data_IF_437131834944
#
_entry.id   IF_437131834944
#
_cell.length_a   1.000
_cell.length_b   1.000
_cell.length_c   1.000
_cell.angle_alpha   90.00
_cell.angle_beta   90.00
_cell.angle_gamma   90.00
#
_symmetry.space_group_name_H-M   'P 1'
#
loop_
_entity.id
_entity.type
_entity.pdbx_description
1 polymer ?
#
# COMPACT_ATOMS: atom_id res chain seq x y z
N UNK A 1 -76.18 4.31 -67.62
CA UNK A 1 -76.59 3.76 -66.22
C UNK A 1 -75.32 3.28 -65.60
N UNK A 2 -74.75 3.82 -64.44
CA UNK A 2 -73.19 3.53 -64.00
C UNK A 2 -73.07 2.94 -63.10
N UNK A 3 -72.92 1.81 -62.98
CA UNK A 3 -72.31 1.10 -61.63
C UNK A 3 -70.62 0.89 -61.68
N UNK A 4 -70.33 1.71 -60.05
CA UNK A 4 -69.26 1.98 -59.70
C UNK A 4 -69.04 0.70 -58.68
N UNK A 5 -67.91 0.09 -59.15
CA UNK A 5 -66.73 -1.04 -58.91
C UNK A 5 -66.04 -0.25 -57.60
N UNK A 6 -66.22 -0.59 -56.29
CA UNK A 6 -64.96 -0.12 -55.45
C UNK A 6 -63.99 -1.25 -55.15
N UNK A 7 -62.93 -1.16 -55.69
CA UNK A 7 -61.73 -2.03 -55.18
C UNK A 7 -61.07 -1.89 -53.99
N UNK A 8 -61.29 -2.77 -53.13
CA UNK A 8 -60.51 -2.60 -51.44
C UNK A 8 -59.50 -2.99 -51.95
N UNK A 9 -57.97 -2.35 -51.41
CA UNK A 9 -57.10 -2.59 -51.64
C UNK A 9 -56.78 -3.10 -49.96
N UNK A 10 -55.75 -4.10 -49.83
CA UNK A 10 -55.55 -4.68 -48.58
C UNK A 10 -54.43 -4.35 -48.03
N UNK A 11 -53.64 -3.20 -47.22
CA UNK A 11 -52.47 -2.93 -47.24
C UNK A 11 -51.92 -4.04 -45.74
N UNK A 12 -50.84 -5.04 -46.77
CA UNK A 12 -50.24 -5.72 -45.28
C UNK A 12 -48.92 -5.23 -44.75
N UNK A 13 -49.14 -4.99 -43.52
CA UNK A 13 -48.43 -4.26 -42.41
C UNK A 13 -47.61 -5.49 -42.32
N UNK A 14 -46.00 -5.56 -42.70
CA UNK A 14 -45.19 -6.73 -41.82
C UNK A 14 -44.14 -5.74 -40.86
N UNK A 15 -44.73 -6.23 -39.76
CA UNK A 15 -43.96 -5.70 -38.74
C UNK A 15 -42.84 -6.59 -38.29
N UNK A 16 -41.39 -6.01 -39.25
CA UNK A 16 -39.98 -6.88 -38.52
C UNK A 16 -40.09 -6.31 -37.07
N UNK A 17 -39.87 -7.07 -36.31
CA UNK A 17 -39.23 -7.65 -35.24
C UNK A 17 -37.91 -7.34 -35.55
N UNK A 18 -36.76 -6.04 -35.13
CA UNK A 18 -36.01 -6.44 -34.81
C UNK A 18 -35.41 -7.36 -33.74
N UNK A 19 -34.84 -8.04 -33.59
CA UNK A 19 -34.52 -8.73 -32.34
C UNK A 19 -32.35 -8.26 -32.34
N UNK A 20 -32.48 -6.90 -31.76
CA UNK A 20 -31.12 -6.74 -30.70
C UNK A 20 -30.91 -7.36 -29.94
N UNK A 21 -29.24 -8.32 -30.70
CA UNK A 21 -28.73 -9.46 -29.51
C UNK A 21 -27.90 -8.59 -29.06
N UNK A 22 -28.11 -8.37 -27.68
CA UNK A 22 -27.33 -7.58 -26.73
C UNK A 22 -26.21 -8.72 -26.17
N UNK A 23 -24.91 -8.40 -26.81
CA UNK A 23 -23.83 -9.15 -26.43
C UNK A 23 -23.59 -8.23 -25.19
N UNK A 24 -23.83 -9.16 -23.97
CA UNK A 24 -23.16 -8.48 -22.87
C UNK A 24 -21.57 -8.67 -22.85
N UNK A 25 -20.58 -7.68 -23.09
CA UNK A 25 -19.50 -8.05 -23.02
C UNK A 25 -19.27 -8.18 -21.53
N UNK A 26 -18.72 -9.51 -20.77
CA UNK A 26 -18.54 -10.35 -19.35
C UNK A 26 -16.98 -9.18 -19.51
N UNK A 27 -17.29 -8.05 -18.57
CA UNK A 27 -15.53 -7.64 -18.18
C UNK A 27 -14.74 -8.66 -17.25
N UNK A 28 -13.75 -9.82 -17.60
CA UNK A 28 -12.72 -10.64 -16.95
C UNK A 28 -12.31 -9.58 -15.54
N UNK A 29 -12.98 -10.39 -14.21
CA UNK A 29 -13.13 -10.31 -12.64
C UNK A 29 -11.37 -10.09 -12.85
N UNK A 30 -10.45 -8.58 -12.18
CA UNK A 30 -9.56 -8.55 -12.00
C UNK A 30 -9.19 -9.48 -10.79
N UNK A 31 -8.55 -10.68 -11.02
CA UNK A 31 -8.26 -11.21 -9.54
C UNK A 31 -6.72 -10.54 -8.83
N UNK A 32 -6.72 -11.22 -7.44
CA UNK A 32 -5.87 -10.38 -6.78
C UNK A 32 -4.95 -11.81 -6.11
N UNK A 33 -3.82 -11.61 -6.32
CA UNK A 33 -2.85 -12.43 -5.34
C UNK A 33 -2.56 -11.93 -4.17
N UNK A 34 -3.26 -12.42 -2.83
CA UNK A 34 -3.28 -11.66 -1.73
C UNK A 34 -1.89 -12.25 -1.31
N UNK A 35 -1.23 -11.05 0.41
CA UNK A 35 0.19 -11.58 0.80
C UNK A 35 -0.57 -11.05 2.09
N UNK A 36 0.10 -11.41 2.94
CA UNK A 36 -0.84 -10.53 4.50
C UNK A 36 1.21 -10.54 5.19
N UNK A 37 0.94 -9.37 6.11
CA UNK A 37 2.40 -9.67 6.86
C UNK A 37 2.37 -10.73 8.00
N UNK A 38 4.08 -10.58 7.84
CA UNK A 38 4.52 -11.59 8.25
C UNK A 38 5.74 -10.93 9.05
N UNK A 39 6.52 -12.59 9.91
CA UNK A 39 7.55 -11.95 11.06
C UNK A 39 9.09 -12.05 9.88
N UNK A 40 9.80 -11.49 10.40
CA UNK A 40 10.81 -10.33 9.94
C UNK A 40 10.90 -9.71 9.25
N UNK A 41 9.78 -8.51 9.37
CA UNK A 41 9.88 -7.14 8.93
C UNK A 41 10.23 -6.44 10.20
N UNK A 42 10.94 -5.12 9.76
CA UNK A 42 11.85 -4.10 10.15
C UNK A 42 11.26 -2.85 9.74
N UNK A 43 11.65 -2.03 10.95
CA UNK A 43 11.25 -0.09 10.72
C UNK A 43 12.42 0.33 11.62
N UNK A 44 12.83 1.10 11.02
CA UNK A 44 13.96 2.34 11.73
C UNK A 44 13.43 3.28 11.88
N UNK A 45 13.31 4.08 12.50
CA UNK A 45 13.14 5.25 12.56
C UNK A 45 15.01 6.26 13.18
N UNK A 46 14.76 7.15 12.21
CA UNK A 46 16.41 8.49 12.40
C UNK A 46 15.86 9.76 12.54
N UNK A 47 16.28 9.98 13.89
CA UNK A 47 16.12 11.72 13.98
C UNK A 47 17.45 12.48 14.64
N UNK A 48 17.41 13.21 14.79
CA UNK A 48 18.73 14.16 15.56
C UNK A 48 17.91 15.20 16.76
N UNK A 49 18.91 15.28 17.49
CA UNK A 49 18.42 16.32 18.69
C UNK A 49 19.93 17.06 19.15
N UNK A 50 19.51 17.93 19.71
CA UNK A 50 20.47 18.83 20.04
C UNK A 50 21.94 18.53 21.04
N UNK A 51 21.68 17.36 21.62
CA UNK A 51 23.18 16.22 22.17
C UNK A 51 23.43 15.53 21.56
N UNK A 52 22.48 14.41 20.61
CA UNK A 52 23.24 13.05 20.05
C UNK A 52 22.16 12.83 18.70
N UNK A 53 22.47 12.60 17.74
CA UNK A 53 21.33 11.56 16.71
C UNK A 53 20.57 10.21 17.34
N UNK A 54 19.55 9.79 17.43
CA UNK A 54 18.89 9.16 17.74
C UNK A 54 17.91 7.77 17.00
N UNK A 55 17.60 6.43 17.46
CA UNK A 55 17.29 5.70 16.60
C UNK A 55 15.91 4.73 17.45
N UNK A 56 15.28 4.63 16.85
CA UNK A 56 13.97 3.94 17.04
C UNK A 56 13.49 2.50 16.58
N UNK A 57 13.60 1.50 16.98
CA UNK A 57 13.04 0.22 15.69
C UNK A 57 12.00 -0.79 16.21
N UNK A 58 11.58 -1.31 15.31
CA UNK A 58 9.92 -2.17 15.15
C UNK A 58 10.36 -3.15 14.46
N UNK A 59 9.77 -4.26 14.70
CA UNK A 59 9.57 -5.54 14.38
C UNK A 59 8.10 -6.07 13.35
N UNK A 60 7.03 -5.30 13.98
CA UNK A 60 5.91 -5.66 13.99
C UNK A 60 5.31 -4.49 12.64
N UNK A 61 4.82 -5.24 11.27
CA UNK A 61 4.52 -4.48 10.51
C UNK A 61 3.06 -5.54 9.87
N UNK A 62 2.18 -5.19 10.12
CA UNK A 62 1.05 -5.81 9.94
C UNK A 62 0.28 -5.42 8.58
N UNK A 63 -1.05 -6.39 8.08
CA UNK A 63 -1.30 -5.36 7.25
C UNK A 63 -1.85 -6.86 5.96
N UNK A 64 -1.99 -6.46 4.60
CA UNK A 64 -1.66 -7.03 3.22
C UNK A 64 -0.91 -6.22 2.29
N UNK A 65 -0.75 -6.77 1.30
CA UNK A 65 -0.47 -6.09 0.34
C UNK A 65 -1.22 -7.48 -1.12
N UNK A 66 -1.44 -6.62 -2.09
CA UNK A 66 -2.09 -7.52 -3.07
C UNK A 66 -1.83 -6.97 -4.45
N UNK A 67 -1.53 -7.57 -5.47
CA UNK A 67 -1.01 -7.55 -6.79
C UNK A 67 -2.22 -8.04 -8.01
N UNK A 68 -2.62 -7.84 -9.01
CA UNK A 68 -2.67 -8.37 -10.30
C UNK A 68 -2.09 -10.02 -9.62
N UNK A 69 -3.04 -10.73 -10.14
CA UNK A 69 -2.16 -12.70 -10.45
C UNK A 69 -2.06 -12.59 -11.67
N UNK A 70 -2.17 -11.92 -12.36
CA UNK A 70 -0.99 -11.89 -13.87
C UNK A 70 0.22 -10.85 -13.89
N UNK A 71 0.44 -10.32 -13.08
CA UNK A 71 2.04 -9.65 -12.55
C UNK A 71 2.73 -11.02 -12.01
N UNK A 72 3.79 -11.30 -13.07
CA UNK A 72 4.59 -12.15 -12.23
C UNK A 72 5.45 -12.03 -11.08
N UNK A 73 5.18 -12.62 -10.06
CA UNK A 73 5.79 -12.47 -8.68
C UNK A 73 7.44 -13.64 -9.23
N UNK A 74 7.30 -14.52 -10.12
CA UNK A 74 8.34 -15.36 -10.07
C UNK A 74 9.44 -14.52 -10.66
N UNK A 75 10.81 -14.58 -10.35
CA UNK A 75 11.73 -13.83 -10.56
C UNK A 75 12.03 -14.26 -12.16
N UNK A 76 11.88 -15.58 -12.61
CA UNK A 76 12.10 -16.37 -13.67
C UNK A 76 11.88 -15.65 -14.83
N UNK A 77 9.95 -15.33 -14.41
CA UNK A 77 9.16 -14.79 -15.35
C UNK A 77 9.31 -13.11 -15.21
N UNK A 78 9.69 -12.07 -14.29
CA UNK A 78 10.18 -10.82 -14.36
C UNK A 78 10.82 -10.42 -15.79
N UNK A 79 11.81 -11.04 -16.59
CA UNK A 79 12.54 -10.85 -17.87
C UNK A 79 11.49 -9.89 -18.70
N UNK A 80 10.14 -10.17 -18.63
CA UNK A 80 9.38 -9.43 -19.76
C UNK A 80 8.71 -8.79 -19.32
N UNK A 81 8.87 -8.08 -17.75
CA UNK A 81 8.27 -6.83 -17.47
C UNK A 81 8.50 -5.31 -18.60
N UNK A 82 7.42 -4.75 -18.62
CA UNK A 82 7.58 -3.25 -19.23
C UNK A 82 7.24 -2.24 -17.94
N UNK A 83 7.71 -1.23 -17.58
CA UNK A 83 7.99 0.16 -16.65
C UNK A 83 6.51 0.34 -17.31
N UNK A 84 5.44 0.77 -16.10
CA UNK A 84 4.15 1.33 -15.98
C UNK A 84 3.07 1.35 -15.07
N UNK A 85 2.43 1.36 -15.01
CA UNK A 85 1.75 1.33 -13.74
C UNK A 85 1.09 -0.25 -13.58
N UNK A 86 1.06 -0.60 -12.15
CA UNK A 86 1.01 -1.62 -11.66
C UNK A 86 -0.25 -1.88 -10.96
N UNK A 87 -1.21 -2.88 -11.03
CA UNK A 87 -2.71 -2.86 -10.30
C UNK A 87 -2.28 -3.51 -9.10
N UNK A 88 -2.49 -2.58 -8.13
CA UNK A 88 -1.94 -3.66 -6.59
C UNK A 88 -2.63 -2.99 -5.45
N UNK A 89 -2.52 -3.04 -4.39
CA UNK A 89 -3.55 -2.32 -3.06
C UNK A 89 -2.73 -3.30 -1.99
N UNK A 90 -2.47 -2.27 -1.00
CA UNK A 90 -2.10 -2.91 0.50
C UNK A 90 -1.84 -1.48 1.44
N UNK A 91 -2.47 -2.46 2.50
CA UNK A 91 -2.78 -1.50 3.70
C UNK A 91 -1.71 -2.19 5.03
N UNK A 92 -0.50 -1.41 5.51
CA UNK A 92 0.73 -1.51 6.22
C UNK A 92 0.26 -0.58 7.76
N UNK A 93 0.42 -1.44 8.60
CA UNK A 93 -0.09 -1.16 10.27
C UNK A 93 1.12 -1.23 11.21
N UNK A 94 1.64 -0.35 11.58
CA UNK A 94 2.51 -0.41 12.68
C UNK A 94 2.29 0.02 14.00
N UNK A 95 2.08 -0.79 15.11
CA UNK A 95 1.82 -0.48 16.53
C UNK A 95 2.64 0.56 16.70
N UNK A 96 2.25 1.40 17.53
CA UNK A 96 3.44 2.72 18.13
C UNK A 96 3.76 2.05 19.28
N UNK A 97 3.61 0.89 19.80
CA UNK A 97 4.17 0.67 20.95
C UNK A 97 5.23 -0.21 20.53
N UNK A 98 5.21 -0.72 19.51
CA UNK A 98 6.34 -1.78 18.89
C UNK A 98 7.54 -1.67 18.82
N UNK A 99 7.42 0.33 18.36
CA UNK A 99 8.78 0.87 18.08
C UNK A 99 9.29 1.43 19.10
N UNK A 100 11.07 1.04 19.76
CA UNK A 100 11.66 1.22 20.48
C UNK A 100 13.37 1.44 20.09
N UNK A 101 13.51 2.78 21.40
CA UNK A 101 14.89 3.04 21.72
C UNK A 101 15.32 2.37 22.46
N UNK A 102 15.34 1.35 23.23
CA UNK A 102 15.88 0.64 24.42
C UNK A 102 15.68 1.42 25.44
N UNK A 103 15.65 2.49 25.38
CA UNK A 103 15.17 2.98 26.89
C UNK A 103 14.18 4.11 27.03
N UNK A 104 13.48 3.19 28.25
CA UNK A 104 12.08 3.28 28.40
C UNK A 104 11.38 4.56 28.77
N UNK A 105 11.85 5.72 28.83
CA UNK A 105 11.78 7.15 29.24
C UNK A 105 11.61 7.44 27.65
N UNK A 106 12.26 7.29 27.07
CA UNK A 106 12.49 7.94 25.32
C UNK A 106 11.01 7.26 24.54
N UNK A 107 11.14 5.34 25.04
CA UNK A 107 9.87 5.09 24.40
C UNK A 107 8.54 5.85 24.51
N UNK A 108 8.40 6.23 25.97
CA UNK A 108 7.41 6.90 26.91
C UNK A 108 7.26 8.25 26.64
N UNK A 109 7.95 9.02 25.93
CA UNK A 109 7.86 10.48 25.71
C UNK A 109 7.39 10.01 23.92
N UNK A 110 7.89 9.51 23.39
CA UNK A 110 7.36 8.86 21.97
C UNK A 110 6.21 9.04 21.70
N UNK A 111 5.54 7.73 22.73
CA UNK A 111 4.50 7.20 22.49
C UNK A 111 3.26 8.46 23.07
N UNK A 112 3.50 9.24 24.00
CA UNK A 112 2.85 10.56 24.32
C UNK A 112 2.80 11.00 23.27
N UNK A 113 3.84 11.87 22.59
CA UNK A 113 3.98 12.61 21.63
C UNK A 113 2.80 12.26 20.06
N UNK A 114 3.23 11.07 20.12
CA UNK A 114 2.20 10.32 19.18
C UNK A 114 1.60 9.75 19.36
N UNK A 115 0.59 10.04 20.95
CA UNK A 115 -0.66 10.39 21.31
C UNK A 115 -1.37 8.65 21.33
N UNK A 116 -0.22 7.89 21.55
CA UNK A 116 -0.65 6.72 21.23
C UNK A 116 -2.07 6.27 21.68
N UNK A 117 -2.42 6.80 22.98
CA UNK A 117 -3.57 5.87 23.45
C UNK A 117 -4.67 6.55 22.37
N UNK A 118 -4.89 7.39 22.27
CA UNK A 118 -6.12 7.32 20.75
C UNK A 118 -5.93 7.15 20.09
N UNK A 119 -4.14 6.89 19.01
CA UNK A 119 -3.79 6.87 17.82
C UNK A 119 -2.62 5.38 18.08
N UNK A 120 -2.91 4.19 18.51
CA UNK A 120 -2.20 3.12 18.57
C UNK A 120 -1.34 2.77 17.09
N UNK A 121 -1.89 3.08 16.39
CA UNK A 121 -0.99 2.51 15.22
C UNK A 121 -0.82 3.86 13.99
N UNK A 122 0.46 3.43 13.27
CA UNK A 122 1.06 4.28 11.92
C UNK A 122 0.41 3.82 11.01
N UNK A 123 -0.49 4.10 10.00
CA UNK A 123 -1.46 3.34 9.16
C UNK A 123 -0.76 3.92 7.37
N UNK A 124 -0.68 2.97 6.83
CA UNK A 124 -0.21 3.49 5.16
C UNK A 124 -1.18 2.59 4.48
N UNK A 125 -1.83 3.37 3.30
CA UNK A 125 -2.93 2.64 2.38
C UNK A 125 -2.28 3.22 0.98
N UNK A 126 -1.86 2.15 0.20
CA UNK A 126 -1.33 2.25 -1.29
C UNK A 126 -2.71 2.62 -2.41
N UNK A 127 -2.30 3.81 -3.01
CA UNK A 127 -3.10 4.45 -3.74
C UNK A 127 -2.45 4.18 -5.06
N UNK A 128 -1.24 4.22 -5.88
CA UNK A 128 -0.48 4.28 -6.97
C UNK A 128 0.76 3.17 -7.06
N UNK A 129 0.70 2.38 -7.65
CA UNK A 129 2.55 1.49 -7.51
C UNK A 129 2.63 1.77 -9.29
N UNK A 130 4.16 2.11 -9.61
CA UNK A 130 4.43 2.21 -10.58
C UNK A 130 5.36 1.71 -11.09
N UNK A 131 6.11 0.51 -11.82
CA UNK A 131 7.12 -0.13 -11.96
C UNK A 131 8.40 0.74 -12.91
N UNK A 132 9.20 1.37 -12.31
CA UNK A 132 10.33 2.32 -12.80
C UNK A 132 11.22 1.50 -14.06
N UNK A 133 11.42 0.30 -13.71
CA UNK A 133 12.18 -0.27 -15.15
C UNK A 133 12.33 -1.09 -15.17
N UNK A 134 12.51 -2.22 -16.21
CA UNK A 134 12.50 -3.37 -16.21
C UNK A 134 13.75 -4.15 -15.50
N UNK A 135 13.53 -5.16 -15.03
CA UNK A 135 14.68 -6.07 -14.15
C UNK A 135 15.55 -6.45 -14.94
N UNK A 136 16.87 -5.67 -14.50
CA UNK A 136 18.16 -6.19 -15.08
C UNK A 136 18.94 -7.58 -15.37
N UNK A 137 17.91 -8.37 -14.30
CA UNK A 137 18.28 -9.69 -14.35
C UNK A 137 17.21 -10.04 -13.90
N UNK A 138 17.19 -11.91 -14.11
CA UNK A 138 15.45 -12.43 -13.17
C UNK A 138 15.76 -12.36 -11.78
N UNK A 139 16.47 -12.12 -11.17
CA UNK A 139 16.55 -11.95 -9.90
C UNK A 139 16.61 -10.96 -8.60
N UNK A 140 16.59 -10.05 -9.90
CA UNK A 140 17.21 -8.69 -9.61
C UNK A 140 15.76 -7.74 -8.77
N UNK A 141 15.84 -7.33 -7.67
CA UNK A 141 14.77 -6.60 -6.98
C UNK A 141 14.03 -5.54 -8.16
N UNK A 142 12.81 -5.83 -8.17
CA UNK A 142 12.06 -4.66 -8.90
C UNK A 142 11.75 -3.73 -7.83
N UNK A 143 11.81 -2.21 -8.88
CA UNK A 143 12.14 -0.88 -8.28
C UNK A 143 10.68 -0.14 -8.91
N UNK A 144 10.13 0.33 -7.97
CA UNK A 144 8.55 0.85 -8.10
C UNK A 144 8.86 2.21 -7.30
N UNK A 145 7.79 3.61 -7.91
CA UNK A 145 7.70 4.54 -7.71
C UNK A 145 6.48 4.34 -6.87
N UNK A 146 5.79 4.29 -5.66
CA UNK A 146 4.35 4.31 -4.84
C UNK A 146 4.13 5.57 -4.60
N UNK A 147 2.57 6.07 -4.29
CA UNK A 147 1.95 6.85 -3.81
C UNK A 147 1.11 6.29 -2.76
N UNK A 148 0.56 7.12 -1.35
CA UNK A 148 -0.55 6.20 -0.97
C UNK A 148 -0.41 7.86 0.47
N UNK A 149 -1.69 6.95 1.19
CA UNK A 149 -1.90 7.86 2.30
C UNK A 149 -1.31 7.26 3.40
N UNK A 150 -0.41 8.19 4.54
CA UNK A 150 -0.22 8.14 5.86
C UNK A 150 -0.39 8.88 6.83
N UNK A 151 -0.77 7.68 8.04
CA UNK A 151 -1.80 8.23 8.81
C UNK A 151 -1.18 8.03 10.06
N UNK A 152 -0.35 9.30 11.16
CA UNK A 152 0.26 9.24 11.75
C UNK A 152 -0.32 10.36 12.97
N UNK A 153 -0.47 9.70 14.60
CA UNK A 153 -1.11 10.67 15.50
C UNK A 153 -2.69 11.48 15.36
N UNK A 154 -3.40 10.67 14.48
CA UNK A 154 -4.47 10.80 13.75
C UNK A 154 -5.06 11.61 12.26
N UNK A 155 -3.64 11.97 11.93
CA UNK A 155 -3.18 13.06 10.73
C UNK A 155 -2.78 12.35 9.97
N UNK A 156 -3.94 12.11 8.31
CA UNK A 156 -3.69 11.48 7.42
C UNK A 156 -2.56 12.76 5.77
N UNK A 157 -1.83 12.43 5.53
CA UNK A 157 -0.87 12.76 4.76
C UNK A 157 -1.08 12.35 3.65
N UNK A 158 -0.95 12.79 2.19
CA UNK A 158 -0.30 11.81 1.02
C UNK A 158 1.26 11.96 1.04
N UNK A 159 1.66 10.90 0.79
CA UNK A 159 3.05 10.93 0.05
C UNK A 159 3.87 9.60 -0.99
N UNK A 160 5.00 10.15 -1.13
CA UNK A 160 5.31 9.55 -2.53
C UNK A 160 6.64 8.70 -1.78
N UNK A 161 6.69 7.26 -1.93
CA UNK A 161 8.32 6.96 -1.69
C UNK A 161 8.73 5.86 -2.69
N UNK A 162 10.04 5.66 -2.98
CA UNK A 162 10.56 4.54 -4.24
C UNK A 162 10.42 3.49 -3.06
N UNK A 163 10.33 1.95 -3.59
CA UNK A 163 10.05 0.91 -2.85
C UNK A 163 10.69 -0.27 -3.79
N UNK A 164 11.46 -1.27 -2.85
CA UNK A 164 11.75 -1.74 -3.82
C UNK A 164 11.20 -3.40 -3.68
N UNK A 165 11.20 -4.34 -4.52
CA UNK A 165 9.97 -5.53 -4.21
C UNK A 165 10.79 -6.76 -4.51
N UNK A 166 11.50 -7.43 -3.42
CA UNK A 166 11.97 -9.23 -3.52
C UNK A 166 11.41 -10.23 -3.21
N UNK A 167 11.65 -11.57 -3.94
CA UNK A 167 11.18 -12.70 -3.57
C UNK A 167 12.33 -13.51 -3.17
N UNK A 168 11.76 -13.07 -1.30
CA UNK A 168 13.19 -14.08 -0.49
C UNK A 168 12.40 -16.02 -0.56
N UNK A 169 11.44 -16.05 -0.47
CA UNK A 169 10.89 -17.52 -0.83
C UNK A 169 9.59 -17.40 -1.81
N UNK A 170 9.53 -18.81 -1.75
CA UNK A 170 8.43 -19.28 -3.20
C UNK A 170 7.22 -18.59 -2.38
N UNK A 171 7.25 -18.45 -1.14
CA UNK A 171 5.69 -17.47 -0.80
C UNK A 171 5.56 -16.27 -0.17
N UNK A 172 6.83 -15.91 -0.13
CA UNK A 172 7.42 -14.49 0.81
C UNK A 172 8.26 -13.58 -0.24
N UNK A 173 7.27 -12.48 -0.14
CA UNK A 173 7.89 -11.37 -0.52
C UNK A 173 8.53 -10.07 0.55
N UNK A 174 9.72 -9.46 0.07
CA UNK A 174 9.88 -8.61 1.13
C UNK A 174 9.68 -7.13 0.07
N UNK A 175 9.02 -6.20 0.68
CA UNK A 175 9.00 -4.73 0.45
C UNK A 175 9.84 -3.95 1.03
N UNK A 176 10.82 -3.06 0.29
CA UNK A 176 11.56 -2.27 1.38
C UNK A 176 11.93 -1.00 0.69
N UNK A 177 11.77 -0.23 1.56
CA UNK A 177 12.02 1.71 1.13
C UNK A 177 12.17 2.37 1.96
N UNK A 178 12.69 3.73 1.65
CA UNK A 178 12.50 5.01 2.80
C UNK A 178 12.11 6.19 2.32
N UNK A 179 11.75 7.05 3.36
CA UNK A 179 11.14 8.03 3.07
C UNK A 179 11.44 9.22 4.49
N UNK A 180 12.07 10.44 3.98
CA UNK A 180 11.95 11.39 4.96
C UNK A 180 10.52 12.48 5.60
N UNK A 181 10.59 12.36 6.54
CA UNK A 181 8.86 12.85 7.27
C UNK A 181 9.62 14.49 7.97
N UNK A 182 8.20 15.21 8.01
CA UNK A 182 8.27 16.12 9.24
C UNK A 182 7.57 16.03 10.15
N UNK A 183 7.52 15.94 11.60
CA UNK A 183 6.75 15.54 12.57
C UNK A 183 5.71 16.65 12.32
N UNK A 184 5.82 17.84 12.51
CA UNK A 184 4.94 19.47 11.86
C UNK A 184 3.72 18.24 11.10
N UNK A 185 3.92 17.69 9.98
CA UNK A 185 3.42 17.60 9.03
C UNK A 185 2.34 16.93 9.36
N UNK A 186 2.19 16.18 10.68
CA UNK A 186 1.95 15.36 11.52
C UNK A 186 0.99 15.57 12.48
N UNK A 187 1.29 16.91 12.81
CA UNK A 187 0.91 17.71 14.39
C UNK A 187 1.70 16.55 15.64
N UNK A 188 2.45 16.08 15.59
CA UNK A 188 3.76 15.83 16.19
C UNK A 188 4.50 16.78 16.60
N UNK A 189 4.58 17.62 17.66
CA UNK A 189 5.80 18.25 18.18
C UNK A 189 7.20 17.99 18.35
N UNK A 190 8.35 18.27 17.51
CA UNK A 190 9.92 18.13 18.12
C UNK A 190 9.46 18.02 19.66
N UNK A 191 10.10 16.91 20.31
CA UNK A 191 10.06 17.34 21.37
C UNK A 191 11.45 17.68 22.50
N UNK A 192 10.77 18.56 23.49
CA UNK A 192 11.51 19.78 24.14
C UNK A 192 11.33 19.43 25.67
N UNK A 193 12.66 18.81 26.10
CA UNK A 193 12.65 18.61 28.03
C UNK A 193 13.58 19.74 28.09
N UNK A 194 12.95 20.50 28.97
CA UNK A 194 13.92 21.27 29.79
C UNK A 194 14.42 20.82 31.01
N UNK A 195 15.75 20.54 31.50
CA UNK A 195 16.78 20.51 31.95
C UNK A 195 17.13 21.87 33.02
N UNK A 196 17.05 21.97 34.48
CA UNK A 196 17.45 22.89 35.35
C UNK A 196 18.84 22.77 35.18
N UNK A 197 19.02 24.37 35.32
CA UNK A 197 20.64 24.21 34.78
C UNK A 197 21.77 24.49 34.02
N UNK A 198 21.01 23.25 33.10
CA UNK A 198 21.50 22.85 31.73
C UNK A 198 21.13 22.93 30.42
N UNK A 199 19.43 23.71 30.54
CA UNK A 199 18.79 24.33 29.44
C UNK A 199 18.12 23.12 28.85
N UNK A 200 17.57 22.83 27.43
CA UNK A 200 16.79 22.25 26.83
C UNK A 200 17.58 21.19 25.94
N UNK A 201 17.17 19.88 26.02
CA UNK A 201 17.53 19.23 24.79
C UNK A 201 16.02 19.10 24.01
N UNK A 202 16.54 19.51 22.84
CA UNK A 202 15.29 19.56 21.60
C UNK A 202 16.05 18.79 20.59
N UNK A 203 14.44 17.65 20.43
CA UNK A 203 14.89 17.00 18.87
C UNK A 203 14.43 17.60 17.35
N UNK A 204 15.18 17.70 16.74
CA UNK A 204 14.88 17.75 15.28
C UNK A 204 13.70 17.55 14.82
N UNK A 205 13.35 18.53 13.54
CA UNK A 205 11.55 18.02 12.92
C UNK A 205 12.00 17.36 11.99
N UNK A 206 12.79 16.90 11.43
CA UNK A 206 12.74 15.46 10.51
C UNK A 206 13.50 14.42 10.97
N UNK A 207 12.98 13.36 10.39
CA UNK A 207 12.62 11.82 10.91
C UNK A 207 12.22 11.07 9.81
N UNK A 208 13.76 10.15 9.42
CA UNK A 208 13.71 9.37 8.05
C UNK A 208 13.32 7.93 8.79
N UNK A 209 12.57 7.69 8.19
CA UNK A 209 11.52 6.29 8.33
C UNK A 209 12.39 5.29 7.17
N UNK A 210 12.73 4.03 7.75
CA UNK A 210 13.72 3.37 6.62
C UNK A 210 12.70 1.84 6.99
N UNK A 211 11.85 1.03 6.26
CA UNK A 211 11.35 0.10 6.72
C UNK A 211 11.63 -1.05 5.17
N UNK A 212 11.51 -2.70 6.37
CA UNK A 212 11.30 -3.80 5.58
C UNK A 212 10.19 -5.00 5.63
N UNK A 213 9.31 -5.13 4.96
CA UNK A 213 7.83 -5.17 5.23
C UNK A 213 7.95 -6.85 4.47
N UNK A 214 7.78 -7.80 5.28
CA UNK A 214 7.84 -9.16 4.70
C UNK A 214 6.61 -9.58 4.54
N UNK A 215 5.88 -9.94 3.41
CA UNK A 215 4.42 -10.24 3.24
C UNK A 215 4.52 -11.95 3.09
N UNK A 216 3.43 -12.38 3.11
CA UNK A 216 3.72 -14.08 3.07
C UNK A 216 2.34 -14.18 2.12
N UNK A 217 2.10 -15.17 0.83
CA UNK A 217 1.14 -14.99 0.03
C UNK A 217 0.69 -16.66 1.33
N UNK A 218 -1.17 -15.70 1.26
CA UNK A 218 -1.75 -17.01 1.94
C UNK A 218 -2.24 -17.91 0.94
N UNK A 219 -1.82 -19.37 1.43
CA UNK A 219 -2.18 -20.51 0.01
C UNK A 219 -3.80 -20.24 0.53
N UNK A 220 -4.76 -20.17 -0.43
CA UNK A 220 -6.12 -20.51 -0.19
C UNK A 220 -5.94 -21.94 -0.13
N UNK A 221 -6.32 -22.68 1.06
CA UNK A 221 -6.51 -24.14 1.27
C UNK A 221 -7.73 -24.16 0.87
N UNK A 222 -7.50 -25.12 -0.30
CA UNK A 222 -8.77 -25.32 -1.19
C UNK A 222 -9.64 -26.11 0.12
N UNK A 223 -11.00 -25.81 0.46
CA UNK A 223 -12.16 -25.95 1.39
C UNK A 223 -12.64 -27.37 1.06
N UNK A 224 -11.77 -28.24 1.56
CA UNK A 224 -12.33 -29.43 1.47
C UNK A 224 -14.06 -29.87 1.89
N UNK A 225 -14.94 -29.63 0.76
CA UNK A 225 -16.29 -30.03 0.97
C UNK A 225 -16.36 -30.76 1.89
N UNK A 226 -17.25 -30.54 3.07
CA UNK A 226 -17.59 -31.48 4.18
C UNK A 226 -19.09 -32.31 3.61
#
# INVERSE_FOLDING_TARGET
MFTKSSFLSAARNSLGALLGLCVAATLPAQTFTRFTGSPGSKIKLEGTSSIHDWTMEGGIVGGFFELDSAFPTDPAATSGLTPGKINARGSARIPVRSVKSGKTRMDEVMQEHMKENDFPRIEYHLSEMVLKEAPSAPSAPLKFDTKGELTIAGVTNKVSMPVTMERIEASKLKISGSIGLKMTDFKVEPVAIKIPALGAITTGNDVKVSFDWVVTRKNETAGKPQ
#
